data_IF_071838721795
#
_entry.id   IF_071838721795
#
_cell.length_a   1.000
_cell.length_b   1.000
_cell.length_c   1.000
_cell.angle_alpha   90.00
_cell.angle_beta   90.00
_cell.angle_gamma   90.00
#
_symmetry.space_group_name_H-M   'P 1'
#
loop_
_entity.id
_entity.type
_entity.pdbx_description
1 polymer ?
#
# COMPACT_ATOMS: atom_id res chain seq x y z
N UNK A 1 18.35 -2.60 8.51
CA UNK A 1 19.06 -3.82 8.93
C UNK A 1 20.24 -3.20 9.94
N UNK A 2 21.26 -2.63 9.05
CA UNK A 2 22.03 -2.21 10.55
C UNK A 2 22.01 -1.78 12.00
N UNK A 3 20.76 -0.85 12.01
CA UNK A 3 20.42 -0.64 13.59
C UNK A 3 20.02 -1.85 14.08
N UNK A 4 19.20 -3.20 13.06
CA UNK A 4 18.94 -4.43 14.02
C UNK A 4 20.20 -4.87 14.19
N UNK A 5 21.06 -5.20 13.67
CA UNK A 5 22.35 -5.92 13.95
C UNK A 5 23.10 -5.38 14.93
N UNK A 6 23.21 -4.03 14.71
CA UNK A 6 24.01 -3.47 16.55
C UNK A 6 23.00 -3.94 17.68
N UNK A 7 21.98 -3.74 17.38
CA UNK A 7 21.21 -4.25 18.77
C UNK A 7 21.12 -5.55 19.35
N UNK A 8 20.98 -6.49 18.69
CA UNK A 8 21.29 -7.82 19.11
C UNK A 8 22.55 -8.03 19.23
N UNK A 9 23.76 -7.31 18.47
CA UNK A 9 25.24 -7.29 18.94
C UNK A 9 25.67 -8.32 18.12
N UNK A 10 24.90 -8.66 16.68
CA UNK A 10 25.27 -9.59 15.62
C UNK A 10 26.58 -8.75 14.98
N UNK A 11 27.49 -9.59 15.17
CA UNK A 11 28.72 -9.76 14.32
C UNK A 11 28.69 -9.66 12.53
N UNK A 12 29.46 -9.63 11.91
CA UNK A 12 29.36 -9.75 10.28
C UNK A 12 29.82 -11.03 9.98
N UNK A 13 31.27 -11.72 11.12
CA UNK A 13 31.48 -12.40 11.05
C UNK A 13 30.59 -13.81 11.07
N UNK A 14 29.34 -13.52 11.59
CA UNK A 14 28.22 -14.81 12.34
C UNK A 14 27.46 -15.22 10.89
N UNK A 15 27.58 -14.62 9.71
CA UNK A 15 26.91 -14.44 8.13
C UNK A 15 25.55 -14.59 8.82
N UNK A 16 24.66 -14.26 9.79
CA UNK A 16 23.33 -14.74 10.14
C UNK A 16 22.13 -13.97 8.89
N UNK A 17 21.45 -14.53 8.20
CA UNK A 17 20.88 -13.78 7.35
C UNK A 17 19.72 -12.82 7.66
N UNK A 18 19.13 -11.92 6.66
CA UNK A 18 18.14 -10.68 7.45
C UNK A 18 17.15 -10.95 7.92
N UNK A 19 16.82 -12.53 7.26
CA UNK A 19 15.18 -13.15 7.72
C UNK A 19 15.17 -13.73 9.21
N UNK A 20 16.17 -14.54 9.97
CA UNK A 20 16.65 -14.34 11.27
C UNK A 20 16.92 -13.69 11.70
N UNK A 21 17.52 -12.24 11.66
CA UNK A 21 17.78 -11.05 12.43
C UNK A 21 16.03 -10.21 12.49
N UNK A 22 15.38 -10.37 11.47
CA UNK A 22 13.96 -9.77 11.99
C UNK A 22 13.13 -10.78 12.46
N UNK A 23 13.05 -12.54 12.53
CA UNK A 23 12.89 -13.29 13.03
C UNK A 23 12.77 -12.69 14.93
N UNK A 24 14.07 -12.70 14.99
CA UNK A 24 14.96 -12.27 16.63
C UNK A 24 14.08 -11.30 17.25
N UNK A 25 13.89 -10.38 16.23
CA UNK A 25 13.09 -9.18 17.11
C UNK A 25 11.46 -9.22 16.59
N UNK A 26 11.06 -10.26 16.23
CA UNK A 26 9.92 -10.19 15.82
C UNK A 26 8.99 -9.35 14.76
N UNK A 27 9.95 -8.91 13.77
CA UNK A 27 9.31 -7.44 13.13
C UNK A 27 9.41 -8.60 11.45
N UNK A 28 8.82 -7.55 10.41
CA UNK A 28 8.26 -7.94 9.32
C UNK A 28 8.96 -7.13 8.42
N UNK A 29 9.22 -7.70 7.17
CA UNK A 29 10.02 -6.67 5.96
C UNK A 29 8.86 -5.35 5.90
N UNK A 30 9.54 -4.34 6.51
CA UNK A 30 8.67 -3.02 6.09
C UNK A 30 8.94 -2.28 4.95
N UNK A 31 10.52 -2.57 4.05
CA UNK A 31 10.72 -2.11 3.01
C UNK A 31 10.08 -2.37 1.90
N UNK A 32 9.09 -3.87 1.39
CA UNK A 32 8.40 -4.02 0.87
C UNK A 32 7.21 -3.14 0.79
N UNK A 33 6.48 -2.95 1.94
CA UNK A 33 5.47 -2.31 2.10
C UNK A 33 5.72 -1.05 2.24
N UNK A 34 6.68 -0.13 2.53
CA UNK A 34 7.16 1.25 1.84
C UNK A 34 6.91 1.77 0.17
N UNK A 35 8.04 0.69 -0.48
CA UNK A 35 8.17 0.81 -1.83
C UNK A 35 6.80 0.54 -2.17
N UNK A 36 5.33 -0.03 -2.32
CA UNK A 36 4.21 -0.36 -2.15
C UNK A 36 3.48 0.98 -2.09
N UNK A 37 3.77 1.92 -1.18
CA UNK A 37 3.09 2.86 -0.47
C UNK A 37 3.51 3.68 -1.76
N UNK A 38 4.79 4.62 -1.63
CA UNK A 38 5.41 5.13 -2.53
C UNK A 38 5.34 5.30 -3.82
N UNK A 39 4.65 3.74 -4.45
CA UNK A 39 4.77 3.66 -5.86
C UNK A 39 2.99 4.09 -6.34
N UNK A 40 2.14 3.67 -5.47
CA UNK A 40 0.79 3.85 -4.91
C UNK A 40 0.38 5.78 -5.01
N UNK A 41 1.18 6.41 -4.07
CA UNK A 41 1.16 7.61 -3.68
C UNK A 41 1.75 8.20 -5.11
N UNK A 42 2.59 8.24 -5.88
CA UNK A 42 3.19 8.59 -6.92
C UNK A 42 2.30 8.48 -8.08
N UNK A 43 1.83 7.00 -8.24
CA UNK A 43 0.46 7.45 -9.26
C UNK A 43 -0.80 8.38 -9.09
N UNK A 44 -1.00 8.54 -7.33
CA UNK A 44 -1.92 9.57 -7.37
C UNK A 44 -1.58 10.78 -7.66
N UNK A 45 -0.30 10.79 -7.05
CA UNK A 45 0.45 12.41 -7.50
C UNK A 45 0.40 12.99 -8.92
N UNK A 46 0.71 11.88 -10.23
CA UNK A 46 0.55 12.20 -11.14
C UNK A 46 -1.15 12.41 -11.58
N UNK A 47 -1.55 11.51 -11.50
CA UNK A 47 -3.36 11.73 -11.68
C UNK A 47 -3.74 12.71 -11.63
N UNK A 48 -3.53 13.06 -10.44
CA UNK A 48 -3.90 13.61 -10.05
C UNK A 48 -3.71 15.81 -9.82
N UNK A 49 -2.62 15.61 -10.65
CA UNK A 49 -1.65 17.23 -11.50
C UNK A 49 -1.88 16.66 -12.72
N UNK A 50 -2.97 16.68 -13.73
CA UNK A 50 -2.83 17.13 -15.08
C UNK A 50 -1.86 18.22 -15.80
N UNK A 51 -1.54 19.92 -15.02
CA UNK A 51 -0.84 20.91 -15.73
C UNK A 51 0.11 20.28 -15.60
N UNK A 52 0.53 19.71 -14.42
CA UNK A 52 2.26 19.37 -14.39
C UNK A 52 2.64 17.91 -15.23
N UNK A 53 1.87 16.90 -15.11
CA UNK A 53 2.29 15.95 -15.71
C UNK A 53 1.25 15.37 -17.08
N UNK A 54 0.99 15.91 -17.63
CA UNK A 54 -0.36 15.76 -18.96
C UNK A 54 0.64 14.58 -19.98
N UNK A 55 2.14 14.53 -20.17
CA UNK A 55 2.23 14.04 -21.17
C UNK A 55 2.63 12.47 -20.83
N UNK A 56 2.94 12.26 -19.08
CA UNK A 56 3.23 11.06 -18.51
C UNK A 56 1.72 10.52 -17.94
N UNK A 57 0.77 11.13 -17.96
CA UNK A 57 -0.30 10.66 -17.59
C UNK A 57 -1.13 9.43 -19.57
N UNK A 58 -0.60 10.44 -20.15
CA UNK A 58 -1.02 10.18 -21.58
C UNK A 58 -0.03 9.11 -21.91
N UNK A 59 1.11 8.73 -21.31
CA UNK A 59 2.02 7.58 -21.71
C UNK A 59 1.61 6.48 -20.71
N UNK A 60 1.40 6.62 -19.38
CA UNK A 60 0.66 5.61 -18.39
C UNK A 60 -0.64 4.89 -19.09
N UNK A 61 -1.27 6.08 -19.60
CA UNK A 61 -3.02 5.58 -20.14
C UNK A 61 -2.43 5.03 -21.72
N UNK A 62 -1.87 4.98 -22.37
CA UNK A 62 -1.69 4.68 -23.67
C UNK A 62 -1.11 3.66 -23.88
N UNK A 63 -1.59 3.10 -25.05
CA UNK A 63 -0.93 1.35 -25.51
C UNK A 63 0.15 1.69 -26.37
N UNK A 64 1.17 1.41 -25.85
CA UNK A 64 2.27 1.40 -27.09
C UNK A 64 2.49 -0.22 -28.09
N UNK A 65 1.94 0.12 -29.67
CA UNK A 65 2.31 -0.66 -30.23
C UNK A 65 3.34 -1.34 -30.32
N UNK A 66 2.72 -3.16 -30.84
CA UNK A 66 4.56 -3.70 -30.80
C UNK A 66 4.85 -4.29 -29.58
N UNK A 67 5.27 -5.53 -29.58
CA UNK A 67 5.89 -6.69 -29.02
C UNK A 67 7.52 -5.83 -27.92
N UNK A 68 7.29 -5.81 -26.85
CA UNK A 68 8.47 -5.82 -25.50
C UNK A 68 9.73 -6.23 -26.14
N UNK A 69 10.89 -5.64 -26.45
CA UNK A 69 12.29 -6.14 -27.10
C UNK A 69 13.04 -6.62 -25.94
N UNK A 70 13.85 -8.01 -26.18
CA UNK A 70 14.50 -8.35 -25.53
C UNK A 70 15.15 -7.73 -24.61
N UNK A 71 15.31 -8.07 -23.12
CA UNK A 71 16.31 -8.10 -21.78
C UNK A 71 15.23 -6.63 -21.54
N UNK A 72 14.36 -6.49 -21.81
CA UNK A 72 13.58 -5.92 -21.16
C UNK A 72 12.46 -6.45 -19.83
N UNK A 73 12.71 -5.77 -18.38
CA UNK A 73 11.91 -6.28 -17.34
C UNK A 73 10.68 -6.47 -17.73
N UNK A 74 10.11 -7.89 -17.54
CA UNK A 74 8.95 -8.85 -17.59
C UNK A 74 7.65 -7.99 -16.76
N UNK A 75 7.69 -7.48 -15.49
CA UNK A 75 7.35 -6.90 -14.75
C UNK A 75 7.66 -5.21 -14.99
N UNK A 76 6.21 -4.93 -15.36
CA UNK A 76 6.34 -3.04 -15.29
C UNK A 76 6.20 -2.46 -14.06
N UNK A 77 6.11 -1.31 -13.94
CA UNK A 77 5.82 -0.59 -12.84
C UNK A 77 4.23 -0.64 -12.58
N UNK A 78 3.31 -0.78 -13.56
CA UNK A 78 1.68 -0.51 -13.29
C UNK A 78 1.69 -1.79 -13.49
N UNK A 79 2.54 -2.95 -13.84
CA UNK A 79 2.05 -4.60 -13.54
C UNK A 79 2.10 -4.85 -11.98
N UNK A 80 3.17 -4.24 -11.51
CA UNK A 80 3.29 -4.57 -10.10
C UNK A 80 2.19 -3.63 -9.20
N UNK A 81 1.51 -2.56 -9.94
CA UNK A 81 0.17 -2.48 -8.60
C UNK A 81 -0.82 -3.13 -8.93
N UNK A 82 -1.08 -3.61 -10.44
CA UNK A 82 -2.48 -4.36 -10.76
C UNK A 82 -1.97 -5.40 -9.68
N UNK A 83 -0.68 -6.07 -9.62
CA UNK A 83 -1.00 -7.46 -8.55
C UNK A 83 -1.07 -6.97 -7.43
N UNK A 84 0.09 -6.52 -6.87
CA UNK A 84 -0.35 -5.60 -5.24
C UNK A 84 -1.53 -5.40 -4.77
N UNK A 85 -2.30 -4.80 -5.78
CA UNK A 85 -3.40 -4.24 -5.19
C UNK A 85 -4.81 -4.40 -5.52
N UNK A 86 -4.89 -5.64 -7.04
CA UNK A 86 -5.74 -6.76 -7.38
C UNK A 86 -6.72 -5.93 -8.18
N UNK A 87 -6.18 -5.08 -9.04
CA UNK A 87 -7.02 -4.16 -9.85
C UNK A 87 -6.72 -3.87 -11.08
N UNK A 88 -7.94 -3.89 -11.59
CA UNK A 88 -7.28 -3.55 -13.58
C UNK A 88 -6.78 -2.34 -14.01
N UNK A 89 -6.11 -1.92 -14.53
CA UNK A 89 -5.65 -0.81 -14.72
C UNK A 89 -6.44 0.32 -14.71
N UNK A 90 -7.43 0.37 -15.70
CA UNK A 90 -8.60 1.32 -15.22
C UNK A 90 -9.04 1.61 -14.31
N UNK A 91 -9.37 0.46 -13.33
CA UNK A 91 -9.96 1.09 -12.25
C UNK A 91 -8.99 1.25 -11.09
N UNK A 92 -7.15 1.05 -10.95
CA UNK A 92 -6.02 1.89 -10.26
C UNK A 92 -6.09 3.70 -11.10
N UNK A 93 -6.26 3.68 -12.21
CA UNK A 93 -6.16 5.18 -13.03
C UNK A 93 -7.43 5.76 -12.36
N UNK A 94 -8.69 5.29 -12.12
CA UNK A 94 -10.41 5.81 -11.63
C UNK A 94 -9.85 6.55 -10.30
N UNK A 95 -9.16 5.20 -9.02
CA UNK A 95 -9.12 5.55 -7.94
C UNK A 95 -7.92 5.89 -7.40
N UNK A 96 -6.77 6.53 -8.23
CA UNK A 96 -5.90 7.40 -7.88
C UNK A 96 -6.02 8.52 -8.01
N UNK A 97 -7.31 9.14 -8.74
CA UNK A 97 -7.79 10.55 -9.08
C UNK A 97 -8.02 11.06 -7.17
N UNK A 98 -8.42 9.70 -6.57
CA UNK A 98 -9.56 10.28 -5.95
C UNK A 98 -8.35 9.81 -4.00
N UNK A 99 -8.01 11.39 -3.35
CA UNK A 99 -7.28 10.84 -2.34
C UNK A 99 -7.53 10.15 -0.83
N UNK A 100 -9.34 9.84 -1.28
CA UNK A 100 -9.47 8.64 0.46
C UNK A 100 -9.55 7.72 -0.27
N UNK A 101 -9.68 7.16 -1.48
CA UNK A 101 -8.66 5.70 -2.12
C UNK A 101 -8.07 5.51 -1.80
N UNK A 102 -6.83 6.50 -2.72
CA UNK A 102 -5.71 6.17 -2.32
C UNK A 102 -4.93 5.53 -0.72
N UNK A 103 -5.92 6.98 -0.01
CA UNK A 103 -5.84 6.39 1.41
C UNK A 103 -5.85 4.86 1.83
N UNK A 104 -7.28 4.27 1.84
CA UNK A 104 -8.16 3.09 1.87
C UNK A 104 -7.26 1.69 1.68
N UNK A 105 -6.57 2.22 0.07
CA UNK A 105 -5.79 1.38 -0.82
C UNK A 105 -4.63 1.06 0.16
N UNK A 106 -3.98 2.32 0.85
CA UNK A 106 -2.75 1.99 1.83
C UNK A 106 -2.96 1.77 3.16
N UNK A 107 -3.98 1.50 3.58
CA UNK A 107 -4.25 1.31 4.75
C UNK A 107 -4.93 -0.44 4.74
N UNK A 108 -5.31 -0.85 3.52
CA UNK A 108 -5.29 -2.47 3.52
C UNK A 108 -4.10 -2.84 3.25
N UNK A 109 -2.91 -2.44 2.77
CA UNK A 109 -1.70 -3.10 2.93
C UNK A 109 -1.17 -3.23 4.01
N UNK A 110 -1.53 -2.14 5.37
CA UNK A 110 -1.31 -2.64 6.76
C UNK A 110 -1.73 -3.40 7.52
N UNK A 111 -2.91 -3.59 6.81
CA UNK A 111 -3.97 -4.50 7.57
C UNK A 111 -3.69 -6.13 7.27
N UNK A 112 -2.72 -6.03 5.90
CA UNK A 112 -2.32 -7.56 5.31
C UNK A 112 -3.83 -8.50 4.81
N UNK A 113 -4.34 -7.56 3.95
CA UNK A 113 -5.69 -7.72 3.11
C UNK A 113 -4.75 -8.21 1.62
N UNK A 114 -3.87 -7.58 1.15
CA UNK A 114 -3.22 -7.72 0.15
C UNK A 114 -2.16 -8.84 -0.09
N UNK A 115 -1.86 -9.39 1.07
CA UNK A 115 -1.20 -10.66 0.78
C UNK A 115 -1.96 -11.87 0.86
N UNK A 116 -3.49 -11.80 0.94
CA UNK A 116 -4.04 -13.10 0.98
C UNK A 116 -4.86 -13.22 -0.52
N UNK A 117 -4.53 -11.87 -1.38
CA UNK A 117 -5.50 -12.35 -2.68
C UNK A 117 -7.32 -11.94 -2.39
N UNK A 118 -7.29 -11.42 -1.47
CA UNK A 118 -8.88 -11.00 -1.13
C UNK A 118 -8.86 -9.89 -1.81
N UNK A 119 -10.29 -9.78 -2.22
CA UNK A 119 -10.82 -8.86 -2.94
C UNK A 119 -10.52 -7.67 -1.89
N UNK A 120 -10.79 -6.27 -2.50
CA UNK A 120 -10.85 -5.24 -1.25
C UNK A 120 -12.36 -4.95 -0.47
N UNK A 121 -13.01 -4.37 0.72
CA UNK A 121 -13.79 -4.55 1.48
C UNK A 121 -14.87 -4.01 0.23
N UNK A 122 -15.86 -4.33 -0.46
CA UNK A 122 -16.91 -3.91 -0.70
C UNK A 122 -17.50 -2.70 0.02
N UNK A 123 -18.02 -1.42 0.11
CA UNK A 123 -18.48 -0.99 0.77
C UNK A 123 -19.43 -0.51 1.46
N UNK A 124 -20.18 -1.88 0.95
CA UNK A 124 -21.07 -2.36 2.01
C UNK A 124 -20.97 -4.04 3.43
N UNK A 125 -21.08 -3.31 4.86
CA UNK A 125 -21.01 -4.22 5.26
C UNK A 125 -19.94 -3.76 6.07
N UNK A 126 -19.20 -2.92 7.10
CA UNK A 126 -18.61 -3.21 8.15
C UNK A 126 -18.43 -4.20 8.46
N UNK A 127 -17.53 -5.69 8.72
CA UNK A 127 -17.79 -6.64 9.82
C UNK A 127 -17.10 -6.39 10.52
N UNK A 128 -17.25 -6.06 12.06
CA UNK A 128 -16.28 -6.29 13.45
C UNK A 128 -14.83 -5.83 13.42
N UNK A 129 -15.10 -4.17 13.13
CA UNK A 129 -13.59 -3.57 13.45
C UNK A 129 -13.17 -3.63 15.21
N UNK A 130 -13.89 -4.27 15.79
CA UNK A 130 -14.21 -3.90 17.31
C UNK A 130 -12.93 -4.44 17.85
N UNK A 131 -12.14 -5.67 17.25
CA UNK A 131 -11.26 -6.69 18.54
C UNK A 131 -9.98 -6.52 17.95
N UNK A 132 -9.62 -5.32 17.61
CA UNK A 132 -8.13 -4.98 17.30
C UNK A 132 -7.94 -3.56 17.30
N UNK A 133 -9.03 -2.27 17.81
CA UNK A 133 -8.40 -1.01 17.53
C UNK A 133 -7.82 -1.25 18.82
N UNK A 134 -6.08 -0.76 19.30
CA UNK A 134 -5.72 -0.52 20.49
C UNK A 134 -6.28 0.91 21.32
N UNK A 135 -6.43 1.23 22.51
CA UNK A 135 -7.00 2.38 23.04
C UNK A 135 -7.27 3.51 22.80
N UNK A 136 -6.30 3.73 21.94
CA UNK A 136 -5.92 5.35 21.60
C UNK A 136 -7.32 5.49 20.50
N UNK A 137 -7.25 4.67 19.47
CA UNK A 137 -7.99 4.70 18.25
C UNK A 137 -9.39 4.79 18.58
N UNK A 138 -9.67 4.19 19.87
CA UNK A 138 -11.15 4.18 19.94
C UNK A 138 -11.69 5.00 20.87
N UNK A 139 -10.77 5.93 20.81
CA UNK A 139 -10.67 7.68 21.85
C UNK A 139 -10.85 8.60 20.43
N UNK A 140 -10.57 8.36 19.30
CA UNK A 140 -10.79 9.20 18.22
C UNK A 140 -11.85 8.50 17.04
N UNK A 141 -12.36 7.60 17.45
CA UNK A 141 -13.51 7.53 17.07
C UNK A 141 -14.50 7.56 17.65
N UNK A 142 -14.42 7.80 18.68
CA UNK A 142 -16.25 8.04 20.37
C UNK A 142 -15.64 9.63 19.90
N UNK A 143 -14.65 10.36 19.96
CA UNK A 143 -14.75 11.94 19.38
C UNK A 143 -15.32 12.11 18.34
N UNK A 144 -14.79 11.28 17.29
CA UNK A 144 -15.58 11.81 16.09
C UNK A 144 -16.98 11.75 15.90
N UNK A 145 -17.41 10.43 16.22
CA UNK A 145 -18.63 10.12 16.31
C UNK A 145 -19.91 10.89 17.58
N UNK A 146 -19.39 11.85 18.52
CA UNK A 146 -19.47 12.55 19.46
C UNK A 146 -20.03 14.25 18.78
N UNK A 147 -18.69 14.56 17.91
CA UNK A 147 -18.88 15.59 16.80
C UNK A 147 -20.06 15.56 15.79
N UNK A 148 -19.88 14.59 15.27
CA UNK A 148 -21.14 14.40 14.21
C UNK A 148 -22.29 13.93 14.50
N UNK A 149 -22.50 14.08 15.72
CA UNK A 149 -23.85 13.83 16.31
C UNK A 149 -24.45 12.73 15.95
N UNK A 150 -23.60 11.68 15.47
CA UNK A 150 -24.42 9.61 14.71
C UNK A 150 -24.76 9.36 16.56
N UNK A 151 -24.57 10.26 17.52
CA UNK A 151 -24.74 8.81 19.23
C UNK A 151 -25.79 8.94 19.70
N UNK A 152 -27.00 8.82 18.83
CA UNK A 152 -28.64 8.50 19.27
C UNK A 152 -29.66 7.74 18.43
N UNK A 153 -29.62 6.38 18.69
CA UNK A 153 -30.69 5.46 17.97
C UNK A 153 -30.80 5.08 16.69
#
# INVERSE_FOLDING_TARGET
MWTYRRMLKISWTDKISNIRVLQKLNKEKEIIVTVKIRKLEFLGHIMRNESRYLLLQKILQGKVHGKRGPGRRRISWLKNLRTWYNQTTSQLFRTAVNKVQIAIMIANIRNGYVRRGAPPPQETLLPSAVGRLGRGMAALLYLVEHSLGLASR
#
